data_IF_999382881959
#
_entry.id   IF_999382881959
#
_cell.length_a   1.000
_cell.length_b   1.000
_cell.length_c   1.000
_cell.angle_alpha   90.00
_cell.angle_beta   90.00
_cell.angle_gamma   90.00
#
_symmetry.space_group_name_H-M   'P 1'
#
loop_
_entity.id
_entity.type
_entity.pdbx_description
1 polymer ?
#
# COMPACT_ATOMS: atom_id res chain seq x y z
N UNK A 1 11.72 10.64 -37.18
CA UNK A 1 12.73 11.70 -37.22
C UNK A 1 12.48 12.96 -38.32
N UNK A 2 12.36 12.69 -39.23
CA UNK A 2 11.75 14.15 -40.06
C UNK A 2 10.29 14.88 -40.38
N UNK A 3 9.27 13.68 -39.36
CA UNK A 3 7.99 14.67 -39.10
C UNK A 3 7.81 14.77 -38.01
N UNK A 4 8.33 14.74 -36.60
CA UNK A 4 8.80 14.89 -35.55
C UNK A 4 9.44 16.39 -35.44
N UNK A 5 10.91 16.35 -36.30
CA UNK A 5 11.05 17.93 -36.22
C UNK A 5 10.27 18.57 -36.79
N UNK A 6 9.54 18.05 -37.57
CA UNK A 6 8.46 19.22 -37.98
C UNK A 6 7.35 19.43 -37.54
N UNK A 7 6.54 18.58 -36.80
CA UNK A 7 5.61 19.17 -35.19
C UNK A 7 6.37 19.95 -34.80
N UNK A 8 7.51 19.25 -33.93
CA UNK A 8 7.79 20.24 -32.86
C UNK A 8 8.56 21.55 -33.31
N UNK A 9 8.60 21.85 -34.31
CA UNK A 9 9.00 23.18 -34.82
C UNK A 9 7.67 24.13 -35.40
N UNK A 10 6.43 23.58 -35.57
CA UNK A 10 4.96 23.98 -35.97
C UNK A 10 4.40 24.21 -34.45
N UNK A 11 4.53 23.26 -33.35
CA UNK A 11 4.56 23.36 -32.15
C UNK A 11 5.16 24.53 -31.32
N UNK A 12 6.52 24.65 -31.56
CA UNK A 12 7.20 25.79 -31.16
C UNK A 12 6.39 26.92 -31.95
N UNK A 13 6.42 27.58 -33.53
CA UNK A 13 5.41 28.35 -33.52
C UNK A 13 4.63 28.75 -32.99
N UNK A 14 3.77 27.45 -32.81
CA UNK A 14 2.55 28.20 -31.67
C UNK A 14 2.63 28.78 -30.81
N UNK A 15 3.78 28.33 -29.79
CA UNK A 15 3.75 28.80 -28.22
C UNK A 15 4.69 30.06 -28.43
N UNK A 16 5.58 30.27 -29.20
CA UNK A 16 5.98 31.32 -29.72
C UNK A 16 5.39 32.79 -30.04
N UNK A 17 4.04 32.04 -30.96
CA UNK A 17 2.81 33.28 -31.32
C UNK A 17 1.97 33.64 -30.21
N UNK A 18 1.74 32.29 -29.39
CA UNK A 18 1.02 32.74 -27.94
C UNK A 18 1.49 33.67 -26.78
N UNK A 19 3.34 33.64 -26.67
CA UNK A 19 3.62 33.99 -25.84
C UNK A 19 4.19 35.58 -26.33
N UNK A 20 4.14 35.81 -27.70
CA UNK A 20 4.80 37.34 -28.48
C UNK A 20 3.18 37.99 -28.08
N UNK A 21 2.15 37.08 -28.39
CA UNK A 21 0.53 37.61 -28.42
C UNK A 21 0.48 38.53 -26.80
N UNK A 22 0.91 37.74 -25.90
CA UNK A 22 1.15 37.92 -24.16
C UNK A 22 1.42 39.03 -23.96
N UNK A 23 2.46 39.91 -24.78
CA UNK A 23 3.35 40.85 -24.37
C UNK A 23 3.20 41.45 -25.09
N UNK A 24 2.17 41.83 -26.14
CA UNK A 24 1.36 42.79 -26.71
C UNK A 24 2.68 43.31 -28.08
N UNK A 25 3.11 42.09 -28.15
CA UNK A 25 4.58 42.09 -29.74
C UNK A 25 5.94 42.98 -29.56
N UNK A 26 5.96 43.86 -28.63
CA UNK A 26 7.21 43.74 -27.77
C UNK A 26 8.06 43.23 -26.98
N UNK A 27 8.89 42.60 -27.82
CA UNK A 27 10.25 41.49 -27.13
C UNK A 27 11.20 42.40 -27.46
N UNK A 28 12.42 42.63 -26.82
CA UNK A 28 13.56 42.93 -26.71
C UNK A 28 14.16 41.99 -27.51
N UNK A 29 15.55 41.85 -28.28
CA UNK A 29 16.33 41.08 -28.75
C UNK A 29 16.85 39.89 -28.21
N UNK A 30 16.95 40.30 -26.61
CA UNK A 30 17.62 39.13 -26.16
C UNK A 30 16.39 38.20 -25.25
N UNK A 31 15.80 38.92 -24.92
CA UNK A 31 14.42 37.67 -24.44
C UNK A 31 13.82 36.85 -25.66
N UNK A 32 13.54 37.58 -26.76
CA UNK A 32 13.26 36.85 -28.10
C UNK A 32 13.91 36.00 -27.96
N UNK A 33 15.22 35.59 -28.01
CA UNK A 33 15.97 34.24 -28.48
C UNK A 33 15.59 33.31 -27.32
N UNK A 34 16.08 34.27 -26.21
CA UNK A 34 15.74 33.15 -24.94
C UNK A 34 14.31 32.18 -25.09
N UNK A 35 12.99 33.33 -25.43
CA UNK A 35 11.63 32.48 -25.25
C UNK A 35 11.33 31.70 -26.57
N UNK A 36 12.57 31.43 -27.94
CA UNK A 36 12.19 30.99 -29.41
C UNK A 36 13.24 29.71 -28.71
N UNK A 37 14.28 29.88 -27.62
CA UNK A 37 14.83 28.16 -27.39
C UNK A 37 14.07 27.81 -26.66
N UNK A 38 13.17 28.25 -25.86
CA UNK A 38 12.55 27.67 -24.10
C UNK A 38 11.53 27.08 -24.95
N UNK A 39 10.53 28.10 -26.16
CA UNK A 39 9.21 27.36 -26.86
C UNK A 39 10.05 26.18 -27.58
N UNK A 40 10.95 26.46 -28.57
CA UNK A 40 11.76 24.96 -28.94
C UNK A 40 11.91 23.87 -28.18
N UNK A 41 12.49 24.02 -27.09
CA UNK A 41 12.90 22.98 -26.47
C UNK A 41 11.65 22.32 -25.39
N UNK A 42 10.79 23.14 -25.20
CA UNK A 42 9.11 22.18 -24.55
C UNK A 42 8.40 21.86 -25.74
N UNK A 43 8.48 22.04 -26.96
CA UNK A 43 7.90 21.53 -28.44
C UNK A 43 8.60 20.12 -28.22
N UNK A 44 9.88 20.14 -28.20
CA UNK A 44 10.87 19.10 -28.55
C UNK A 44 10.42 17.61 -27.52
N UNK A 45 9.92 18.49 -25.82
CA UNK A 45 9.54 17.15 -25.05
C UNK A 45 8.20 17.06 -25.16
N UNK A 46 7.50 17.97 -25.62
CA UNK A 46 6.06 17.31 -25.51
C UNK A 46 5.59 16.32 -27.18
N UNK A 47 6.87 16.73 -28.59
CA UNK A 47 7.15 15.44 -29.20
C UNK A 47 6.63 14.44 -29.15
N UNK A 48 7.92 14.16 -28.33
CA UNK A 48 8.67 13.11 -27.45
C UNK A 48 7.65 12.62 -26.94
N UNK A 49 7.04 12.93 -25.99
CA UNK A 49 6.00 12.58 -25.04
C UNK A 49 4.83 11.88 -26.08
N UNK A 50 4.22 12.86 -26.83
CA UNK A 50 3.35 12.44 -27.78
C UNK A 50 3.59 11.45 -28.07
N UNK A 51 4.66 10.81 -28.52
CA UNK A 51 4.98 9.92 -29.57
C UNK A 51 4.96 8.47 -29.08
N UNK A 52 5.44 8.77 -27.41
CA UNK A 52 5.85 8.00 -26.62
C UNK A 52 4.38 7.27 -26.18
N UNK A 53 3.53 8.33 -25.98
CA UNK A 53 1.98 7.63 -25.42
C UNK A 53 1.29 6.88 -26.71
N UNK A 54 1.44 7.53 -28.04
CA UNK A 54 1.17 6.81 -29.29
C UNK A 54 1.92 5.57 -29.94
N UNK A 55 3.24 5.53 -29.40
CA UNK A 55 4.00 4.06 -29.91
C UNK A 55 4.39 2.85 -29.22
N UNK A 56 4.16 3.56 -27.62
CA UNK A 56 4.73 2.67 -26.80
C UNK A 56 3.18 1.26 -26.31
N UNK A 57 3.64 0.05 -26.00
CA UNK A 57 2.61 -0.29 -25.54
C UNK A 57 2.04 -0.42 -23.82
N UNK A 58 0.98 -0.03 -23.51
CA UNK A 58 0.67 0.26 -22.28
C UNK A 58 1.53 0.11 -21.11
N UNK A 59 2.08 -0.95 -21.22
CA UNK A 59 2.42 -1.81 -20.02
C UNK A 59 4.13 -1.61 -20.59
N UNK A 60 4.84 -1.25 -21.30
CA UNK A 60 6.30 -1.70 -21.60
C UNK A 60 7.16 -0.80 -20.67
N UNK A 61 6.79 0.56 -20.18
CA UNK A 61 7.69 0.59 -19.10
C UNK A 61 7.53 0.50 -17.84
N UNK A 62 6.19 0.23 -17.73
CA UNK A 62 5.64 -0.90 -15.88
C UNK A 62 6.92 -1.73 -16.23
N UNK A 63 6.75 -2.97 -17.12
CA UNK A 63 7.40 -4.11 -17.14
C UNK A 63 8.65 -3.88 -16.54
N UNK A 64 9.56 -2.66 -17.39
CA UNK A 64 10.85 -2.64 -17.28
C UNK A 64 11.31 -2.20 -16.47
N UNK A 65 10.92 -1.20 -15.63
CA UNK A 65 11.05 -0.14 -14.62
C UNK A 65 10.94 -1.77 -13.44
N UNK A 66 9.36 -2.31 -13.03
CA UNK A 66 9.73 -3.82 -12.35
C UNK A 66 9.95 -5.30 -12.92
N UNK A 67 10.97 -5.24 -13.63
CA UNK A 67 11.32 -6.55 -14.11
C UNK A 67 12.40 -6.99 -13.00
N UNK A 68 12.57 -6.93 -12.27
CA UNK A 68 13.55 -7.65 -11.15
C UNK A 68 12.63 -7.94 -9.93
N UNK A 69 11.67 -6.82 -9.71
CA UNK A 69 10.49 -7.50 -8.91
C UNK A 69 9.86 -8.71 -9.55
N UNK A 70 9.55 -8.37 -10.78
CA UNK A 70 8.69 -9.82 -11.01
C UNK A 70 9.45 -10.81 -11.19
N UNK A 71 10.82 -10.99 -11.73
CA UNK A 71 11.43 -12.06 -11.62
C UNK A 71 11.53 -12.34 -10.18
N UNK A 72 11.71 -11.73 -9.04
CA UNK A 72 12.06 -12.40 -7.36
C UNK A 72 10.58 -12.85 -7.11
N UNK A 73 9.28 -12.53 -7.66
CA UNK A 73 8.16 -12.99 -7.76
C UNK A 73 7.98 -14.00 -7.83
N UNK A 74 8.51 -14.28 -8.54
CA UNK A 74 7.85 -16.00 -9.73
C UNK A 74 8.61 -17.32 -8.61
N UNK A 75 9.16 -16.61 -7.81
CA UNK A 75 9.77 -17.75 -6.93
C UNK A 75 9.50 -17.89 -5.21
N UNK A 76 8.16 -17.07 -4.96
CA UNK A 76 7.56 -16.96 -3.85
C UNK A 76 6.33 -17.20 -4.27
N UNK A 77 5.68 -17.64 -3.19
CA UNK A 77 4.15 -17.76 -2.90
C UNK A 77 3.75 -16.91 -2.08
N UNK A 78 2.06 -15.85 -2.23
CA UNK A 78 1.53 -14.84 -1.50
C UNK A 78 1.19 -15.30 0.26
N UNK A 79 1.43 -14.14 0.48
CA UNK A 79 1.22 -14.93 1.93
C UNK A 79 -0.66 -14.89 1.92
N UNK A 80 -0.79 -16.04 2.74
CA UNK A 80 -1.95 -16.06 2.33
C UNK A 80 -3.05 -15.48 3.64
N UNK A 81 -4.37 -15.66 3.22
CA UNK A 81 -5.58 -14.53 3.87
C UNK A 81 -5.85 -14.70 5.27
N UNK A 82 -4.89 -15.72 5.60
CA UNK A 82 -5.61 -15.93 7.03
C UNK A 82 -3.92 -15.89 7.71
N UNK A 83 -3.87 -15.23 8.78
CA UNK A 83 -2.38 -14.99 9.37
C UNK A 83 -2.75 -15.56 10.85
N UNK A 84 -2.61 -16.48 11.39
CA UNK A 84 -2.43 -17.29 12.88
C UNK A 84 -1.23 -17.82 13.08
N UNK A 85 -0.31 -16.96 13.10
CA UNK A 85 1.14 -17.77 13.01
C UNK A 85 1.51 -16.99 14.59
N UNK A 86 1.79 -18.26 15.67
CA UNK A 86 2.32 -17.49 17.10
C UNK A 86 3.92 -16.79 17.14
N UNK A 87 4.29 -16.86 15.72
CA UNK A 87 5.53 -15.73 15.75
C UNK A 87 5.41 -14.68 15.64
N UNK A 88 4.13 -14.09 15.30
CA UNK A 88 3.98 -12.80 15.37
C UNK A 88 3.51 -12.21 16.62
N UNK A 89 3.14 -13.47 17.65
CA UNK A 89 2.85 -12.80 18.93
C UNK A 89 4.59 -12.64 19.59
N UNK A 90 5.72 -13.23 19.33
CA UNK A 90 6.86 -12.92 19.95
C UNK A 90 7.27 -11.52 19.18
N UNK A 91 7.06 -11.66 18.01
CA UNK A 91 8.07 -10.55 17.57
C UNK A 91 7.72 -9.41 18.14
N UNK A 92 5.91 -8.97 18.29
CA UNK A 92 5.64 -7.60 18.77
C UNK A 92 5.94 -8.19 20.47
N UNK A 93 6.46 -8.80 21.39
CA UNK A 93 6.37 -9.05 22.34
C UNK A 93 8.20 -8.32 22.26
N UNK A 94 8.70 -9.09 21.44
CA UNK A 94 10.23 -8.68 21.76
C UNK A 94 10.47 -7.14 21.12
N UNK A 95 9.97 -6.67 20.52
CA UNK A 95 9.73 -5.07 19.75
C UNK A 95 8.88 -4.12 21.11
N UNK A 96 8.52 -4.70 21.97
CA UNK A 96 7.85 -3.48 23.01
C UNK A 96 8.50 -3.86 24.49
N UNK A 97 9.76 -5.17 24.89
CA UNK A 97 10.71 -5.32 25.57
C UNK A 97 11.62 -4.36 25.27
N UNK A 98 12.46 -4.47 23.58
CA UNK A 98 13.20 -2.91 22.88
C UNK A 98 12.81 -1.56 23.06
N UNK A 99 11.35 -1.16 22.67
CA UNK A 99 11.12 0.07 23.37
C UNK A 99 10.44 0.06 24.42
N UNK A 100 10.45 -0.74 25.45
CA UNK A 100 9.86 -0.27 26.98
C UNK A 100 8.28 -0.18 26.95
N UNK A 101 7.84 -0.53 25.89
CA UNK A 101 6.39 -0.39 26.06
C UNK A 101 5.78 -1.56 26.26
N UNK A 102 4.81 -1.26 26.83
CA UNK A 102 3.58 -2.97 26.90
C UNK A 102 2.60 -2.94 26.21
N UNK A 103 2.66 -4.33 25.70
CA UNK A 103 1.55 -4.74 24.77
C UNK A 103 0.96 -5.96 25.49
N UNK A 104 -0.62 -6.21 25.38
CA UNK A 104 -1.30 -7.20 26.10
C UNK A 104 -2.04 -7.75 24.77
N UNK A 105 -1.94 -8.91 25.20
CA UNK A 105 -3.45 -9.66 23.89
C UNK A 105 -4.90 -9.88 25.27
N UNK A 106 -5.86 -9.44 23.98
CA UNK A 106 -6.89 -8.98 24.88
C UNK A 106 -7.57 -10.41 24.98
N UNK A 107 -7.32 -11.30 24.85
CA UNK A 107 -8.17 -12.51 25.10
C UNK A 107 -9.93 -12.51 24.36
N UNK A 108 -10.61 -11.85 24.63
CA UNK A 108 -11.75 -11.05 24.11
C UNK A 108 -12.39 -9.77 23.67
N UNK A 109 -12.08 -9.68 22.28
CA UNK A 109 -12.35 -8.35 22.28
C UNK A 109 -13.03 -7.38 21.74
N UNK A 110 -14.68 -8.27 22.86
CA UNK A 110 -16.16 -7.17 22.97
C UNK A 110 -15.62 -7.06 24.85
N UNK A 111 -14.60 -7.40 25.37
CA UNK A 111 -14.47 -7.16 26.61
C UNK A 111 -13.11 -5.84 26.60
N UNK A 112 -12.58 -5.24 25.85
CA UNK A 112 -11.84 -4.20 25.51
C UNK A 112 -12.82 -3.02 26.15
N UNK A 113 -11.95 -2.16 27.05
CA UNK A 113 -12.83 -1.39 27.85
C UNK A 113 -11.67 0.05 27.93
N UNK A 114 -10.80 0.12 27.00
CA UNK A 114 -9.88 1.22 26.86
C UNK A 114 -10.55 2.76 26.50
N UNK A 115 -9.82 3.37 26.77
CA UNK A 115 -10.51 4.87 25.95
C UNK A 115 -10.72 5.11 24.78
N UNK A 116 -9.51 4.50 23.82
CA UNK A 116 -9.81 4.75 22.66
C UNK A 116 -10.17 3.42 21.94
N UNK A 117 -11.09 3.32 20.43
CA UNK A 117 -11.66 2.58 20.03
C UNK A 117 -10.38 1.15 19.58
N UNK A 118 -10.62 -0.25 19.98
CA UNK A 118 -9.81 -1.30 19.65
C UNK A 118 -8.98 -0.96 18.49
N UNK A 119 -9.88 -0.71 17.13
CA UNK A 119 -9.34 -0.59 15.96
C UNK A 119 -8.16 0.80 15.96
N UNK A 120 -8.13 1.55 16.77
CA UNK A 120 -6.96 2.54 17.05
C UNK A 120 -5.53 2.45 17.30
N UNK A 121 -5.31 1.02 18.51
CA UNK A 121 -4.98 0.49 19.44
C UNK A 121 -4.37 -0.94 19.39
N UNK A 122 -5.19 -1.21 18.25
CA UNK A 122 -4.39 -2.93 17.84
C UNK A 122 -3.39 -2.68 17.24
N UNK A 123 -2.13 -3.47 17.21
CA UNK A 123 -1.03 -4.13 16.34
C UNK A 123 -1.45 -5.01 15.74
N UNK A 124 -0.76 -4.76 14.35
CA UNK A 124 -1.18 -5.44 13.51
C UNK A 124 -0.34 -6.58 13.34
N UNK A 125 -1.12 -7.96 12.79
CA UNK A 125 -0.09 -8.85 12.44
C UNK A 125 0.93 -9.33 11.50
N UNK A 126 1.87 -9.68 12.37
CA UNK A 126 3.48 -9.17 12.02
C UNK A 126 3.98 -10.11 10.50
N UNK A 127 3.09 -9.78 9.28
CA UNK A 127 3.24 -10.40 7.86
C UNK A 127 4.52 -10.20 7.39
N UNK A 128 5.17 -11.14 7.13
CA UNK A 128 6.69 -11.33 5.77
C UNK A 128 6.58 -11.21 4.70
N UNK A 129 5.98 -10.11 4.37
CA UNK A 129 5.54 -9.60 2.81
C UNK A 129 6.72 -9.60 1.59
N UNK A 130 6.02 -10.48 0.93
CA UNK A 130 7.23 -10.75 -0.08
C UNK A 130 7.48 -9.92 -1.38
N UNK A 131 8.10 -10.04 -2.30
CA UNK A 131 8.35 -9.49 -3.80
C UNK A 131 6.52 -10.41 -4.73
N UNK A 132 6.60 -11.56 -4.25
CA UNK A 132 5.20 -12.20 -4.81
C UNK A 132 3.73 -11.33 -4.29
N UNK A 133 3.90 -10.80 -3.17
CA UNK A 133 2.35 -9.87 -2.67
C UNK A 133 2.80 -8.89 -3.24
N UNK A 134 3.78 -7.85 -3.67
CA UNK A 134 4.19 -6.66 -3.88
C UNK A 134 3.53 -6.46 -5.79
N UNK A 135 3.94 -7.53 -6.06
CA UNK A 135 4.05 -8.19 -7.67
C UNK A 135 2.48 -8.44 -7.61
N UNK A 136 1.84 -8.97 -7.40
CA UNK A 136 0.20 -9.31 -7.22
C UNK A 136 -0.40 -8.41 -6.97
N UNK A 137 -0.33 -7.26 -5.96
CA UNK A 137 -1.00 -6.06 -5.71
C UNK A 137 -1.01 -5.30 -6.65
N UNK A 138 0.74 -5.16 -7.53
CA UNK A 138 0.54 -4.19 -8.67
C UNK A 138 -0.35 -4.73 -9.89
N UNK A 139 -0.30 -6.42 -10.05
CA UNK A 139 -1.40 -6.80 -11.11
C UNK A 139 -2.73 -6.57 -10.78
N UNK A 140 -3.19 -6.46 -9.48
CA UNK A 140 -4.54 -6.15 -9.04
C UNK A 140 -5.29 -4.77 -9.73
N UNK A 141 -3.87 -3.92 -9.27
CA UNK A 141 -4.55 -2.53 -9.78
C UNK A 141 -4.11 -2.24 -11.30
N UNK A 142 -3.36 -3.09 -11.64
CA UNK A 142 -3.11 -2.71 -13.38
C UNK A 142 -4.18 -3.29 -13.93
N UNK A 143 -4.99 -4.09 -13.88
CA UNK A 143 -6.09 -5.07 -14.15
C UNK A 143 -7.37 -4.38 -13.67
N UNK A 144 -7.63 -3.46 -12.27
CA UNK A 144 -8.51 -2.66 -12.33
C UNK A 144 -8.91 -1.43 -12.85
N UNK A 145 -7.79 -0.39 -12.91
CA UNK A 145 -7.46 0.69 -13.53
C UNK A 145 -6.95 1.05 -14.71
N UNK A 146 -6.04 0.14 -15.08
CA UNK A 146 -5.25 -0.01 -16.86
C UNK A 146 -3.97 0.48 -16.46
N UNK A 147 -3.21 0.97 -17.28
CA UNK A 147 -1.87 2.01 -17.35
C UNK A 147 -1.95 2.19 -18.80
N UNK A 148 -1.74 3.58 -18.33
CA UNK A 148 -1.28 4.55 -19.69
C UNK A 148 -0.02 4.12 -20.35
N UNK A 149 0.52 4.53 -21.73
CA UNK A 149 1.70 4.24 -22.78
C UNK A 149 2.69 5.20 -21.65
N UNK A 150 3.80 4.85 -21.83
CA UNK A 150 4.84 5.55 -21.23
C UNK A 150 4.54 5.25 -19.72
N UNK A 151 3.51 4.98 -18.77
CA UNK A 151 3.59 5.36 -17.05
C UNK A 151 3.94 3.86 -16.52
N UNK A 152 4.09 3.83 -15.28
CA UNK A 152 4.24 2.53 -14.48
C UNK A 152 3.62 3.22 -12.99
N UNK A 153 3.12 1.97 -12.30
CA UNK A 153 2.94 2.04 -11.38
C UNK A 153 4.09 2.00 -9.75
N UNK A 154 3.93 3.09 -9.02
CA UNK A 154 5.25 2.43 -7.13
C UNK A 154 4.35 2.45 -6.55
N UNK A 155 4.42 1.58 -5.70
CA UNK A 155 3.56 1.27 -4.23
C UNK A 155 4.65 1.67 -3.10
N UNK A 156 4.24 2.73 -1.98
CA UNK A 156 4.84 2.93 -0.85
C UNK A 156 4.63 0.88 -0.03
N UNK A 157 5.78 0.33 -0.02
CA UNK A 157 6.19 -1.02 0.59
C UNK A 157 6.75 -1.11 1.58
N UNK A 158 6.39 -1.76 2.61
CA UNK A 158 5.13 -2.81 2.38
C UNK A 158 3.59 -1.85 3.15
N UNK A 159 2.65 -2.85 2.77
CA UNK A 159 1.26 -1.97 2.93
C UNK A 159 0.71 -1.65 4.79
N UNK A 160 0.22 -0.72 4.85
CA UNK A 160 -0.49 -0.46 6.57
C UNK A 160 -1.40 -0.88 6.68
N UNK A 161 -1.54 -1.32 7.78
CA UNK A 161 -2.74 -2.83 8.53
C UNK A 161 -3.42 -1.52 9.46
N UNK A 162 -4.83 -1.98 9.11
CA UNK A 162 -5.84 -1.13 10.25
C UNK A 162 -6.99 -2.75 10.20
N UNK A 163 -6.93 -2.74 11.88
CA UNK A 163 -7.82 -3.39 12.03
C UNK A 163 -9.28 -2.72 11.87
N UNK A 164 -10.33 -3.66 10.82
CA UNK A 164 -11.01 -3.41 10.42
C UNK A 164 -12.74 -4.10 11.36
N UNK A 165 -12.36 -5.29 11.19
CA UNK A 165 -13.12 -5.94 12.60
C UNK A 165 -12.53 -6.71 13.46
N UNK A 166 -12.66 -6.18 14.84
CA UNK A 166 -12.03 -7.36 16.02
C UNK A 166 -12.63 -8.69 16.21
N UNK A 167 -13.60 -9.51 14.94
CA UNK A 167 -14.26 -10.57 15.04
C UNK A 167 -15.23 -10.76 16.77
N UNK A 168 -15.09 -11.96 16.57
CA UNK A 168 -16.44 -12.20 17.28
C UNK A 168 -15.80 -13.88 18.14
N UNK A 169 -15.72 -14.35 18.94
CA UNK A 169 -16.08 -15.81 19.33
C UNK A 169 -16.40 -15.91 20.86
N UNK A 170 -16.98 -17.53 21.01
CA UNK A 170 -17.54 -17.65 22.12
C UNK A 170 -17.32 -18.86 22.64
N UNK A 171 -17.48 -18.85 23.77
CA UNK A 171 -17.01 -20.54 24.48
C UNK A 171 -18.69 -20.93 24.61
N UNK A 172 -18.40 -22.43 24.13
CA UNK A 172 -19.76 -23.18 24.18
C UNK A 172 -19.67 -23.17 26.15
N UNK A 173 -20.64 -24.14 26.34
CA UNK A 173 -21.44 -23.85 27.74
C UNK A 173 -20.97 -25.05 28.16
N UNK A 174 -20.22 -24.98 29.55
CA UNK A 174 -19.83 -26.24 30.41
C UNK A 174 -21.15 -27.20 30.50
N UNK A 175 -20.02 -27.83 29.59
CA UNK A 175 -20.65 -29.74 29.98
C UNK A 175 -20.02 -30.59 31.27
N UNK A 176 -21.17 -30.68 32.03
CA UNK A 176 -20.42 -31.48 32.90
C UNK A 176 -19.98 -33.33 32.14
N UNK A 177 -19.19 -33.65 32.37
CA UNK A 177 -18.90 -35.26 31.77
C UNK A 177 -19.95 -36.12 33.05
N UNK A 178 -19.95 -37.51 32.36
CA UNK A 178 -20.83 -38.17 33.44
C UNK A 178 -20.61 -38.80 34.58
N UNK A 179 -19.01 -38.37 35.15
CA UNK A 179 -18.76 -38.27 36.01
C UNK A 179 -18.65 -37.49 37.19
N UNK A 180 -19.23 -35.98 36.38
CA UNK A 180 -19.69 -34.88 37.31
C UNK A 180 -21.01 -34.59 37.15
N UNK A 181 -21.69 -35.60 36.25
CA UNK A 181 -23.24 -35.01 36.42
C UNK A 181 -23.95 -34.93 37.58
N UNK A 182 -23.85 -35.39 38.69
CA UNK A 182 -24.17 -34.99 39.74
C UNK A 182 -23.47 -34.47 40.96
N UNK A 183 -22.50 -33.95 40.71
CA UNK A 183 -21.67 -32.93 41.65
C UNK A 183 -21.22 -31.22 40.91
N UNK A 184 -21.17 -30.76 41.33
CA UNK A 184 -20.90 -29.67 41.33
C UNK A 184 -19.42 -29.60 40.17
N UNK A 185 -19.29 -28.93 38.91
CA UNK A 185 -18.05 -29.37 38.17
C UNK A 185 -16.73 -28.91 38.93
N UNK A 186 -15.81 -30.12 39.00
CA UNK A 186 -14.04 -30.27 40.06
C UNK A 186 -13.60 -29.66 39.05
N UNK A 187 -13.30 -28.00 38.91
CA UNK A 187 -12.34 -27.64 38.04
C UNK A 187 -10.72 -28.47 37.94
N UNK A 188 -10.22 -29.03 36.67
CA UNK A 188 -9.00 -29.90 36.54
C UNK A 188 -9.65 -31.51 36.26
N UNK A 189 -10.96 -31.42 35.90
CA UNK A 189 -11.15 -32.50 35.38
C UNK A 189 -10.91 -32.61 33.57
N UNK A 190 -10.19 -33.25 33.74
CA UNK A 190 -9.91 -33.38 32.17
C UNK A 190 -10.64 -33.47 31.22
N UNK A 191 -11.78 -34.59 31.17
CA UNK A 191 -12.83 -34.87 30.42
C UNK A 191 -13.97 -33.81 30.33
N UNK A 192 -14.32 -32.84 31.83
CA UNK A 192 -14.95 -31.90 31.64
C UNK A 192 -14.60 -30.66 30.99
N UNK A 193 -12.95 -30.45 31.32
CA UNK A 193 -11.92 -29.41 30.60
C UNK A 193 -11.74 -29.00 29.24
N UNK A 194 -11.93 -30.43 28.55
CA UNK A 194 -12.25 -31.01 27.35
C UNK A 194 -13.69 -30.40 26.42
N UNK A 195 -15.14 -30.21 27.26
CA UNK A 195 -16.04 -29.96 27.14
C UNK A 195 -16.12 -28.43 26.67
N UNK A 196 -15.14 -27.50 27.49
CA UNK A 196 -15.22 -26.06 26.66
C UNK A 196 -14.71 -25.95 25.79
N UNK A 197 -15.30 -25.62 24.53
CA UNK A 197 -14.55 -25.40 23.23
C UNK A 197 -14.83 -24.14 22.88
N UNK A 198 -13.96 -23.11 22.83
CA UNK A 198 -13.72 -21.97 22.10
C UNK A 198 -14.25 -22.40 20.37
N UNK A 199 -14.87 -21.31 19.74
CA UNK A 199 -15.65 -21.44 18.67
C UNK A 199 -15.83 -20.00 18.06
N UNK A 200 -14.80 -19.70 17.25
CA UNK A 200 -15.00 -18.22 16.39
C UNK A 200 -15.81 -18.47 15.19
N UNK A 201 -17.03 -17.50 15.61
CA UNK A 201 -18.34 -17.01 14.91
C UNK A 201 -17.53 -16.22 13.89
N UNK A 202 -16.68 -15.19 14.18
CA UNK A 202 -15.93 -14.56 13.00
C UNK A 202 -14.49 -14.40 13.21
N UNK A 203 -14.15 -14.07 12.26
CA UNK A 203 -12.13 -13.86 13.04
C UNK A 203 -12.41 -12.87 13.15
N UNK A 204 -11.39 -11.78 13.44
CA UNK A 204 -10.80 -10.60 13.24
C UNK A 204 -10.12 -10.35 11.71
N UNK A 205 -10.70 -9.24 10.99
CA UNK A 205 -10.18 -8.61 9.46
C UNK A 205 -9.46 -7.50 9.85
N UNK A 206 -8.38 -7.30 9.38
CA UNK A 206 -7.17 -6.73 9.09
C UNK A 206 -7.12 -5.93 7.33
N UNK A 207 -7.35 -5.07 7.41
CA UNK A 207 -7.55 -4.36 5.96
C UNK A 207 -5.89 -4.12 5.80
N UNK A 208 -5.26 -4.00 4.45
CA UNK A 208 -3.81 -3.25 4.34
C UNK A 208 -3.85 -2.50 3.05
N UNK A 209 -3.70 -1.43 2.92
CA UNK A 209 -3.69 -0.57 2.13
C UNK A 209 -2.30 0.22 2.11
N UNK A 210 -1.67 0.68 0.95
CA UNK A 210 -0.78 1.35 0.34
C UNK A 210 -1.25 2.36 -0.25
N UNK A 211 -0.15 3.31 -0.36
CA UNK A 211 0.07 4.67 -1.20
C UNK A 211 0.65 4.57 -2.57
N UNK A 212 -0.18 4.71 -3.65
CA UNK A 212 0.31 4.35 -4.74
C UNK A 212 0.63 5.55 -5.69
N UNK A 213 1.99 5.75 -6.28
CA UNK A 213 2.06 6.88 -7.02
C UNK A 213 2.50 6.56 -8.22
N UNK A 214 1.10 7.27 -9.41
CA UNK A 214 1.73 7.11 -10.96
C UNK A 214 3.18 8.07 -11.20
N UNK A 215 3.73 7.40 -12.23
CA UNK A 215 4.96 7.59 -12.84
C UNK A 215 4.55 7.67 -14.10
N UNK A 216 5.15 9.07 -15.12
CA UNK A 216 5.57 9.54 -16.36
C UNK A 216 6.59 9.11 -16.74
N UNK A 217 7.27 8.35 -17.75
CA UNK A 217 8.13 8.91 -18.70
C UNK A 217 8.07 10.17 -19.45
N UNK A 218 9.29 11.08 -18.98
CA UNK A 218 9.62 12.34 -20.12
C UNK A 218 10.71 12.90 -20.63
N UNK A 219 10.94 13.53 -21.37
CA UNK A 219 12.42 13.68 -22.14
C UNK A 219 12.75 15.01 -22.22
N UNK A 220 13.93 15.08 -21.90
CA UNK A 220 14.57 16.56 -21.87
C UNK A 220 14.98 17.06 -23.04
N UNK A 221 15.11 18.39 -23.60
CA UNK A 221 15.38 18.56 -25.40
C UNK A 221 16.57 17.83 -26.00
N UNK A 222 16.99 17.43 -25.23
CA UNK A 222 18.20 16.24 -25.47
C UNK A 222 17.87 15.03 -26.12
N UNK A 223 16.21 14.58 -25.46
CA UNK A 223 15.88 13.22 -25.75
C UNK A 223 16.43 12.51 -24.84
N UNK A 224 16.88 12.39 -23.53
CA UNK A 224 17.32 11.93 -22.41
C UNK A 224 16.00 11.57 -21.74
N UNK A 225 15.64 10.46 -21.05
CA UNK A 225 14.20 10.09 -20.46
C UNK A 225 15.05 10.75 -19.09
N UNK A 226 13.72 11.38 -18.51
CA UNK A 226 13.68 12.24 -17.22
C UNK A 226 12.30 11.37 -17.11
N UNK A 227 12.28 11.58 -15.70
CA UNK A 227 11.19 11.28 -14.51
C UNK A 227 9.72 12.51 -14.32
N UNK A 228 8.96 12.49 -14.85
CA UNK A 228 8.08 13.10 -14.40
C UNK A 228 6.64 12.40 -13.35
N UNK A 229 6.85 13.38 -12.26
CA UNK A 229 5.70 12.60 -11.33
C UNK A 229 4.56 13.63 -12.01
N UNK A 230 3.20 12.31 -12.41
CA UNK A 230 1.95 12.71 -12.63
C UNK A 230 1.38 12.19 -11.45
N UNK A 231 1.12 13.83 -10.38
CA UNK A 231 0.41 13.59 -9.51
C UNK A 231 -1.35 12.59 -9.31
N UNK A 232 -0.70 11.55 -8.65
CA UNK A 232 -1.84 10.81 -7.98
C UNK A 232 -1.51 9.62 -7.39
N UNK A 233 -1.11 10.73 -5.71
CA UNK A 233 -1.00 10.09 -4.22
C UNK A 233 -2.44 9.55 -4.08
N UNK A 234 -2.50 7.97 -3.84
CA UNK A 234 -4.02 7.79 -3.26
C UNK A 234 -3.55 6.48 -2.40
N UNK A 235 -4.04 6.46 -1.10
CA UNK A 235 -4.36 4.58 -0.70
C UNK A 235 -5.36 4.05 -1.23
N UNK A 236 -4.58 2.71 -1.25
CA UNK A 236 -5.74 2.05 -1.93
C UNK A 236 -5.66 0.79 -0.82
N UNK A 237 -6.58 -0.39 -0.55
CA UNK A 237 -7.06 -1.13 -0.25
C UNK A 237 -6.18 -2.47 -1.31
N UNK A 238 -4.95 -3.38 -0.71
CA UNK A 238 -4.53 -4.18 -1.26
C UNK A 238 -5.05 -5.63 -1.07
N UNK A 239 -5.48 -5.71 0.11
CA UNK A 239 -5.88 -6.98 0.68
C UNK A 239 -6.64 -7.36 1.99
N UNK A 240 -7.29 -7.88 2.18
CA UNK A 240 -7.92 -8.25 3.94
C UNK A 240 -7.42 -10.05 4.38
N UNK A 241 -6.88 -9.76 5.49
CA UNK A 241 -6.15 -11.07 5.99
C UNK A 241 -7.18 -11.13 7.62
N UNK A 242 -7.41 -12.12 7.79
CA UNK A 242 -8.46 -12.53 9.35
C UNK A 242 -7.27 -13.41 10.19
N UNK A 243 -7.53 -12.80 11.35
CA UNK A 243 -6.99 -13.39 12.51
C UNK A 243 -7.84 -14.06 13.54
N UNK A 244 -7.38 -15.03 14.19
CA UNK A 244 -7.89 -15.11 15.44
C UNK A 244 -8.23 -13.79 16.37
N UNK A 245 -9.72 -13.54 16.68
CA UNK A 245 -10.37 -12.85 17.66
C UNK A 245 -9.18 -12.92 19.17
N UNK A 246 -8.79 -13.95 19.34
CA UNK A 246 -8.13 -13.90 20.67
C UNK A 246 -6.62 -13.22 20.53
N UNK A 247 -5.93 -13.48 19.62
CA UNK A 247 -4.91 -13.03 19.26
C UNK A 247 -4.81 -12.01 19.12
N UNK A 248 -5.84 -11.25 18.66
CA UNK A 248 -5.52 -9.46 18.65
C UNK A 248 -4.45 -8.73 20.03
N UNK A 249 -3.33 -8.37 19.71
CA UNK A 249 -2.79 -7.89 20.34
C UNK A 249 -3.28 -5.97 20.61
N UNK A 250 -2.69 -5.58 22.01
CA UNK A 250 -3.16 -3.90 21.54
C UNK A 250 -2.12 -3.41 22.82
N UNK A 251 -1.62 -2.07 22.54
CA UNK A 251 -0.24 -1.37 23.16
C UNK A 251 0.48 -1.92 22.62
N UNK A 252 1.84 -0.86 21.86
CA UNK A 252 2.97 -1.17 21.75
C UNK A 252 3.81 -0.03 21.42
N UNK A 253 5.09 0.33 20.59
CA UNK A 253 5.71 1.07 20.11
C UNK A 253 4.94 2.81 20.07
N UNK A 254 4.60 1.95 19.11
CA UNK A 254 3.86 3.60 18.33
C UNK A 254 3.19 4.77 19.28
N UNK A 255 2.71 4.08 20.10
CA UNK A 255 2.18 5.60 20.94
C UNK A 255 3.47 6.29 21.99
N UNK A 256 4.46 5.79 21.89
CA UNK A 256 5.43 6.77 22.52
C UNK A 256 5.94 7.65 21.65
N UNK A 257 5.75 8.41 20.43
CA UNK A 257 6.00 9.27 19.68
C UNK A 257 4.91 10.07 19.84
N UNK A 258 3.47 10.48 19.99
CA UNK A 258 2.69 11.12 19.99
C UNK A 258 1.75 11.91 21.09
N UNK A 259 2.58 11.62 22.19
CA UNK A 259 2.26 12.27 23.49
C UNK A 259 3.51 13.14 24.12
N UNK A 260 4.70 13.34 24.02
CA UNK A 260 5.43 14.18 24.15
C UNK A 260 5.26 15.88 23.84
N UNK A 261 4.80 16.72 24.21
CA UNK A 261 4.52 18.40 23.90
C UNK A 261 3.57 18.82 24.67
N UNK A 262 3.06 18.98 25.53
CA UNK A 262 2.10 20.15 25.93
C UNK A 262 3.73 21.49 27.07
#
# INVERSE_FOLDING_TARGET
MRVLARQARDMAGKRWDACAASNGGQVDGGKAVEWALDAHARSLCDVLEQYAAQTLPSRAVHDVRHHALYEAAKALTPVPAHVDDPRTDRYWQSRADESHTHTEQLGVPADYSGFDPIEDVAIPPAVTWTAADEAAALERLIERDGIDPGHWLELEWPPRAHLWDAGHFYETEWECCDKHADVQATEGCIECDAFVRQIVESPARWRFTVEVRTRRLGFDELGNETEVHVAMERDVEIGELTQDPQRILVGGPDRGAASGGS
#
